data_IF_078570032640
#
_entry.id   IF_078570032640
#
_cell.length_a   1.000
_cell.length_b   1.000
_cell.length_c   1.000
_cell.angle_alpha   90.00
_cell.angle_beta   90.00
_cell.angle_gamma   90.00
#
_symmetry.space_group_name_H-M   'P 1'
#
loop_
_entity.id
_entity.type
_entity.pdbx_description
1 polymer ?
2 non-polymer ?
3 non-polymer ?
4 non-polymer ?
5 water ?
#
# COMPACT_ATOMS: atom_id res chain seq x y z
N UNK A 1 -5.76 -15.07 -6.88
CA UNK A 1 -6.27 -13.96 -6.00
C UNK A 1 -7.36 -13.15 -6.72
N UNK A 2 -7.51 -11.87 -6.37
CA UNK A 2 -8.87 -11.35 -6.27
C UNK A 2 -9.19 -9.85 -6.41
N UNK A 3 -8.19 -8.96 -6.42
CA UNK A 3 -8.55 -7.53 -6.60
C UNK A 3 -8.79 -7.19 -8.06
N UNK A 4 -10.05 -6.84 -8.33
CA UNK A 4 -10.54 -6.45 -9.64
C UNK A 4 -11.09 -5.03 -9.55
N UNK A 5 -10.33 -4.19 -8.87
CA UNK A 5 -10.58 -2.77 -8.76
C UNK A 5 -9.21 -2.21 -9.09
N UNK A 6 -9.18 -1.43 -10.13
CA UNK A 6 -7.93 -0.95 -10.67
C UNK A 6 -8.33 0.38 -11.27
N UNK A 7 -7.43 1.36 -11.23
CA UNK A 7 -7.71 2.70 -11.72
C UNK A 7 -7.51 2.77 -13.24
N UNK A 8 -8.51 3.26 -13.96
CA UNK A 8 -8.36 3.48 -15.39
C UNK A 8 -7.68 4.86 -15.55
N UNK A 9 -6.71 4.93 -16.45
CA UNK A 9 -6.15 6.22 -16.86
C UNK A 9 -5.05 6.72 -15.93
N UNK A 10 -4.51 5.81 -15.11
CA UNK A 10 -3.40 6.12 -14.21
C UNK A 10 -2.19 6.78 -14.90
N UNK A 11 -1.79 7.93 -14.34
CA UNK A 11 -0.55 8.60 -14.70
C UNK A 11 0.37 8.49 -13.51
N UNK A 12 1.28 7.51 -13.57
CA UNK A 12 2.13 7.14 -12.43
C UNK A 12 3.10 8.24 -12.03
N UNK A 13 3.49 9.08 -12.99
CA UNK A 13 4.48 10.11 -12.70
C UNK A 13 3.93 11.06 -11.64
N UNK A 14 2.61 11.23 -11.67
CA UNK A 14 1.80 12.13 -10.80
C UNK A 14 1.44 11.61 -9.39
N UNK A 15 1.88 10.40 -9.05
CA UNK A 15 1.70 9.96 -7.67
C UNK A 15 3.00 10.23 -6.89
N UNK A 16 4.01 10.80 -7.55
CA UNK A 16 5.31 10.93 -6.93
C UNK A 16 5.18 11.81 -5.68
N UNK A 17 6.02 11.56 -4.69
CA UNK A 17 6.04 12.48 -3.58
C UNK A 17 5.67 11.85 -2.26
N UNK A 18 5.29 12.73 -1.34
CA UNK A 18 5.08 12.36 0.06
C UNK A 18 3.73 11.68 0.24
N UNK A 19 3.74 10.54 0.92
CA UNK A 19 2.49 9.94 1.36
C UNK A 19 2.50 9.50 2.81
N UNK A 20 1.32 9.31 3.36
CA UNK A 20 1.12 8.75 4.71
C UNK A 20 0.16 7.56 4.64
N UNK A 21 0.54 6.46 5.25
CA UNK A 21 -0.33 5.25 5.42
C UNK A 21 -1.41 5.47 6.49
N UNK A 22 -2.51 6.11 6.10
CA UNK A 22 -3.57 6.44 7.02
C UNK A 22 -4.28 5.17 7.55
N UNK A 23 -4.48 4.22 6.67
CA UNK A 23 -5.12 2.98 7.09
C UNK A 23 -4.62 1.80 6.31
N UNK A 24 -4.77 0.60 6.89
CA UNK A 24 -4.28 -0.62 6.28
C UNK A 24 -5.28 -1.68 6.63
N UNK A 25 -5.39 -2.65 5.73
CA UNK A 25 -6.27 -3.82 5.93
C UNK A 25 -5.61 -5.04 5.27
N UNK A 26 -5.85 -6.23 5.81
CA UNK A 26 -5.28 -7.43 5.20
C UNK A 26 -6.22 -8.65 5.32
N UNK A 27 -5.97 -9.67 4.49
CA UNK A 27 -6.86 -10.85 4.40
C UNK A 27 -6.67 -11.74 5.61
N UNK A 28 -5.46 -11.74 6.16
CA UNK A 28 -5.18 -12.56 7.28
C UNK A 28 -4.67 -11.66 8.41
N UNK A 29 -5.17 -11.91 9.63
CA UNK A 29 -4.78 -11.14 10.82
C UNK A 29 -3.28 -11.06 10.99
N UNK A 30 -2.60 -12.21 10.87
CA UNK A 30 -1.15 -12.26 11.11
C UNK A 30 -0.31 -11.39 10.17
N UNK A 31 -0.91 -10.91 9.08
CA UNK A 31 -0.20 -10.05 8.13
C UNK A 31 0.06 -8.65 8.69
N UNK A 32 -0.81 -8.20 9.62
CA UNK A 32 -0.78 -6.84 10.20
C UNK A 32 -0.72 -6.82 11.74
N UNK A 33 -0.86 -7.99 12.38
CA UNK A 33 -1.04 -8.12 13.84
C UNK A 33 0.12 -7.52 14.68
N UNK A 34 1.27 -8.17 14.58
CA UNK A 34 2.44 -7.70 15.32
C UNK A 34 2.95 -6.37 14.76
N UNK A 35 3.65 -5.62 15.60
CA UNK A 35 4.38 -4.41 15.22
C UNK A 35 5.36 -4.75 14.10
N UNK A 36 5.91 -5.95 14.15
CA UNK A 36 6.77 -6.48 13.08
C UNK A 36 6.10 -7.51 12.13
N UNK A 37 4.77 -7.46 11.97
CA UNK A 37 4.10 -8.28 10.95
C UNK A 37 4.57 -7.97 9.52
N UNK A 38 4.60 -9.01 8.65
CA UNK A 38 5.14 -8.87 7.29
C UNK A 38 4.67 -7.66 6.45
N UNK A 39 3.37 -7.36 6.43
CA UNK A 39 2.85 -6.26 5.58
C UNK A 39 2.51 -4.97 6.33
N UNK A 40 2.88 -4.90 7.60
CA UNK A 40 2.77 -3.67 8.39
C UNK A 40 3.92 -2.76 7.91
N UNK A 41 3.70 -2.08 6.80
CA UNK A 41 4.71 -1.21 6.22
C UNK A 41 4.13 0.18 6.14
N UNK A 42 4.97 1.18 6.38
CA UNK A 42 4.50 2.54 6.45
C UNK A 42 5.16 3.27 5.30
N UNK A 43 4.34 3.78 4.38
CA UNK A 43 4.85 4.38 3.19
C UNK A 43 5.34 5.80 3.52
N UNK A 44 6.50 6.14 2.94
CA UNK A 44 7.12 7.46 3.14
C UNK A 44 7.05 8.28 1.84
N UNK A 45 7.48 7.68 0.73
CA UNK A 45 7.50 8.42 -0.51
C UNK A 45 7.38 7.52 -1.73
N UNK A 46 6.71 8.03 -2.75
CA UNK A 46 6.66 7.31 -4.03
C UNK A 46 7.51 8.04 -5.07
N UNK A 47 8.47 7.32 -5.64
CA UNK A 47 9.32 7.85 -6.71
C UNK A 47 9.21 7.01 -7.99
N UNK A 48 8.28 7.38 -8.87
CA UNK A 48 8.28 6.76 -10.22
C UNK A 48 9.54 7.11 -11.03
N UNK A 49 10.19 6.10 -11.58
CA UNK A 49 11.38 6.32 -12.40
C UNK A 49 10.96 6.84 -13.79
N UNK A 50 11.88 7.53 -14.52
CA UNK A 50 11.43 8.10 -15.80
C UNK A 50 10.95 7.04 -16.85
N UNK A 51 11.43 5.80 -16.76
CA UNK A 51 10.91 4.69 -17.59
C UNK A 51 9.62 4.00 -17.05
N UNK A 52 8.96 4.61 -16.06
CA UNK A 52 7.70 4.11 -15.47
C UNK A 52 7.66 2.98 -14.42
N UNK A 53 8.81 2.57 -13.89
CA UNK A 53 8.86 1.71 -12.71
C UNK A 53 8.45 2.52 -11.46
N UNK A 54 8.21 1.85 -10.34
CA UNK A 54 7.79 2.57 -9.12
C UNK A 54 8.68 2.25 -7.94
N UNK A 55 9.52 3.21 -7.56
CA UNK A 55 10.34 3.05 -6.37
C UNK A 55 9.58 3.42 -5.12
N UNK A 56 9.66 2.55 -4.13
CA UNK A 56 8.93 2.83 -2.91
C UNK A 56 9.91 2.93 -1.74
N UNK A 57 9.91 4.08 -1.09
CA UNK A 57 10.54 4.28 0.21
C UNK A 57 9.53 4.03 1.34
N UNK A 58 9.88 3.18 2.30
CA UNK A 58 9.02 2.96 3.46
C UNK A 58 9.76 2.62 4.75
N UNK A 59 9.01 2.61 5.84
CA UNK A 59 9.48 2.16 7.16
C UNK A 59 8.86 0.82 7.53
N UNK A 60 9.66 -0.03 8.17
CA UNK A 60 9.19 -1.30 8.69
C UNK A 60 9.87 -1.58 10.00
N UNK A 61 9.13 -2.14 10.96
CA UNK A 61 9.69 -2.59 12.24
C UNK A 61 10.38 -3.95 12.10
N UNK A 62 11.68 -4.00 12.36
CA UNK A 62 12.45 -5.23 12.13
C UNK A 62 13.40 -5.74 13.23
N UNK A 63 14.26 -4.89 13.78
CA UNK A 63 15.07 -5.32 14.94
C UNK A 63 14.17 -5.22 16.18
N UNK A 64 14.56 -4.34 17.09
CA UNK A 64 13.59 -3.72 17.99
C UNK A 64 13.58 -2.28 17.52
N UNK A 65 13.56 -2.12 16.20
CA UNK A 65 13.58 -0.79 15.62
C UNK A 65 12.91 -0.66 14.26
N UNK A 66 12.71 0.60 13.92
CA UNK A 66 12.03 1.04 12.74
C UNK A 66 13.08 1.24 11.66
N UNK A 67 13.21 0.20 10.84
CA UNK A 67 14.15 0.18 9.73
C UNK A 67 13.59 0.83 8.46
N UNK A 68 14.47 1.48 7.71
CA UNK A 68 14.11 2.08 6.44
C UNK A 68 14.27 1.06 5.32
N UNK A 69 13.39 1.14 4.31
CA UNK A 69 13.45 0.24 3.15
C UNK A 69 13.32 1.01 1.84
N UNK A 70 13.92 0.45 0.79
CA UNK A 70 13.61 0.84 -0.59
C UNK A 70 13.18 -0.39 -1.41
N UNK A 71 11.94 -0.35 -1.85
CA UNK A 71 11.32 -1.37 -2.69
C UNK A 71 11.22 -0.82 -4.12
N UNK A 72 11.59 -1.63 -5.11
CA UNK A 72 11.30 -1.29 -6.51
C UNK A 72 10.21 -2.20 -7.13
N UNK A 73 9.13 -1.56 -7.56
CA UNK A 73 8.01 -2.24 -8.21
C UNK A 73 8.08 -1.97 -9.70
N UNK A 74 8.38 -3.01 -10.47
CA UNK A 74 8.52 -2.85 -11.94
C UNK A 74 7.18 -2.79 -12.68
N UNK A 75 7.10 -1.86 -13.62
CA UNK A 75 5.92 -1.76 -14.47
C UNK A 75 5.56 -3.09 -15.19
N UNK A 76 4.28 -3.24 -15.51
CA UNK A 76 3.77 -4.33 -16.35
C UNK A 76 3.07 -3.70 -17.55
N UNK A 77 2.40 -4.53 -18.37
CA UNK A 77 1.59 -4.00 -19.46
C UNK A 77 0.36 -3.23 -18.97
N UNK A 78 -0.03 -3.43 -17.71
CA UNK A 78 -1.20 -2.74 -17.17
C UNK A 78 -0.67 -1.54 -16.39
N UNK A 79 -1.06 -0.32 -16.79
CA UNK A 79 -0.60 0.90 -16.08
C UNK A 79 -0.81 0.96 -14.56
N UNK A 80 -1.83 0.28 -14.05
CA UNK A 80 -2.09 0.29 -12.61
C UNK A 80 -1.47 -0.89 -11.81
N UNK A 81 -0.71 -1.77 -12.45
CA UNK A 81 -0.22 -2.97 -11.80
C UNK A 81 1.27 -3.10 -11.99
N UNK A 82 1.99 -3.37 -10.88
CA UNK A 82 3.46 -3.43 -10.83
C UNK A 82 3.87 -4.74 -10.18
N UNK A 83 5.09 -5.19 -10.39
CA UNK A 83 5.55 -6.46 -9.87
C UNK A 83 6.78 -6.23 -9.03
N UNK A 84 6.77 -6.75 -7.81
CA UNK A 84 7.95 -6.71 -6.93
C UNK A 84 8.67 -8.05 -6.99
N UNK A 85 9.94 -8.01 -7.38
CA UNK A 85 10.88 -9.17 -7.35
C UNK A 85 11.06 -9.94 -6.00
N UNK A 86 10.82 -11.26 -6.01
CA UNK A 86 11.03 -12.12 -4.83
C UNK A 86 11.17 -13.64 -5.14
N UNK A 87 11.33 -14.44 -4.08
CA UNK A 87 11.24 -15.91 -4.19
C UNK A 87 9.85 -16.36 -4.68
N UNK A 88 8.97 -15.37 -4.80
CA UNK A 88 7.60 -15.52 -5.25
C UNK A 88 7.15 -14.25 -5.97
N UNK A 89 6.19 -14.41 -6.88
CA UNK A 89 5.62 -13.31 -7.62
C UNK A 89 4.55 -12.61 -6.75
N UNK A 90 4.73 -11.30 -6.49
CA UNK A 90 3.75 -10.51 -5.73
C UNK A 90 3.56 -9.13 -6.38
N UNK A 91 2.31 -8.68 -6.51
CA UNK A 91 1.97 -7.44 -7.24
C UNK A 91 1.42 -6.31 -6.40
N UNK A 92 1.66 -5.11 -6.92
CA UNK A 92 1.07 -3.88 -6.43
C UNK A 92 0.05 -3.42 -7.43
N UNK A 93 -1.19 -3.21 -6.99
CA UNK A 93 -2.22 -2.63 -7.84
C UNK A 93 -2.67 -1.31 -7.27
N UNK A 94 -2.73 -0.30 -8.12
CA UNK A 94 -3.32 0.99 -7.77
C UNK A 94 -4.83 0.98 -8.10
N UNK A 95 -5.69 1.15 -7.08
CA UNK A 95 -7.12 0.97 -7.27
C UNK A 95 -7.77 2.29 -7.58
N UNK A 96 -7.25 3.37 -6.97
CA UNK A 96 -7.88 4.64 -7.15
C UNK A 96 -7.00 5.72 -6.58
N UNK A 97 -6.99 6.86 -7.25
CA UNK A 97 -6.28 8.04 -6.73
C UNK A 97 -6.75 9.31 -7.38
N UNK A 98 -6.56 10.42 -6.65
CA UNK A 98 -6.72 11.76 -7.21
C UNK A 98 -5.40 12.51 -7.20
N UNK A 99 -4.31 11.79 -6.95
CA UNK A 99 -2.92 12.31 -6.95
C UNK A 99 -2.58 13.37 -5.88
N UNK A 100 -3.55 14.23 -5.56
CA UNK A 100 -3.36 15.41 -4.72
C UNK A 100 -3.88 15.25 -3.26
N UNK A 101 -4.67 14.20 -2.97
CA UNK A 101 -5.15 13.93 -1.60
C UNK A 101 -4.97 12.47 -1.16
N UNK A 102 -5.43 11.52 -1.98
CA UNK A 102 -5.42 10.11 -1.57
C UNK A 102 -5.02 9.16 -2.68
N UNK A 103 -4.56 7.98 -2.25
CA UNK A 103 -4.26 6.90 -3.16
C UNK A 103 -4.62 5.60 -2.45
N UNK A 104 -5.33 4.71 -3.13
CA UNK A 104 -5.67 3.35 -2.59
C UNK A 104 -4.92 2.33 -3.40
N UNK A 105 -4.20 1.46 -2.72
CA UNK A 105 -3.48 0.40 -3.38
C UNK A 105 -3.55 -0.89 -2.58
N UNK A 106 -3.30 -2.00 -3.26
CA UNK A 106 -3.22 -3.31 -2.64
C UNK A 106 -1.97 -4.02 -3.07
N UNK A 107 -1.54 -4.96 -2.26
CA UNK A 107 -0.42 -5.83 -2.56
C UNK A 107 -0.95 -7.23 -2.37
N UNK A 108 -0.73 -8.08 -3.37
CA UNK A 108 -1.14 -9.48 -3.26
C UNK A 108 -0.12 -10.49 -3.75
N UNK A 109 -0.05 -11.64 -3.09
CA UNK A 109 0.78 -12.74 -3.58
C UNK A 109 0.14 -13.45 -4.78
N UNK A 110 0.70 -13.20 -5.96
CA UNK A 110 0.33 -13.88 -7.21
C UNK A 110 1.14 -15.17 -7.34
N UNK A 111 0.50 -16.32 -7.20
CA UNK A 111 -0.94 -16.45 -7.01
C UNK A 111 -1.21 -17.47 -5.86
N UNK A 112 -2.32 -18.21 -5.82
CA UNK A 112 -3.44 -18.18 -6.79
C UNK A 112 -4.89 -18.41 -6.25
N UNK A 113 -5.09 -19.33 -5.26
CA UNK A 113 -6.42 -19.94 -4.98
C UNK A 113 -7.78 -19.16 -5.03
N UNK A 114 -7.97 -17.96 -4.47
CA UNK A 114 -7.00 -16.98 -3.93
C UNK A 114 -6.39 -17.19 -2.52
N UNK A 115 -5.27 -16.51 -2.26
CA UNK A 115 -4.80 -16.23 -0.88
C UNK A 115 -4.17 -14.79 -0.71
N UNK A 116 -3.59 -14.53 0.47
CA UNK A 116 -2.83 -13.29 0.87
C UNK A 116 -2.88 -11.90 0.15
N UNK A 117 -3.36 -10.88 0.88
CA UNK A 117 -3.67 -9.56 0.32
C UNK A 117 -3.66 -8.49 1.45
N UNK A 118 -3.06 -7.31 1.18
CA UNK A 118 -3.05 -6.13 2.10
C UNK A 118 -3.25 -4.89 1.27
N UNK A 119 -4.07 -3.97 1.75
CA UNK A 119 -4.38 -2.74 1.05
C UNK A 119 -4.17 -1.55 1.99
N UNK A 120 -3.84 -0.40 1.41
CA UNK A 120 -3.73 0.83 2.22
C UNK A 120 -4.50 1.95 1.62
N UNK A 121 -4.86 2.90 2.48
CA UNK A 121 -5.36 4.21 2.09
C UNK A 121 -4.22 5.17 2.43
N UNK A 122 -3.65 5.73 1.37
CA UNK A 122 -2.56 6.68 1.44
C UNK A 122 -3.15 8.03 1.30
N UNK A 123 -2.64 8.98 2.09
CA UNK A 123 -3.07 10.37 1.94
C UNK A 123 -1.79 11.29 1.94
N UNK A 124 -1.92 12.46 1.36
CA UNK A 124 -0.78 13.37 1.16
C UNK A 124 -0.30 14.04 2.46
N UNK A 125 -1.20 14.07 3.44
CA UNK A 125 -1.06 14.93 4.62
C UNK A 125 -1.40 14.15 5.92
N UNK A 126 -0.77 14.53 7.06
CA UNK A 126 -0.99 13.86 8.35
C UNK A 126 -2.35 14.24 8.97
N UNK A 127 -3.43 13.96 8.25
CA UNK A 127 -4.78 14.34 8.64
C UNK A 127 -5.71 13.16 8.36
N UNK A 128 -6.80 13.05 9.13
CA UNK A 128 -7.76 11.96 8.92
C UNK A 128 -8.72 12.44 7.84
N UNK A 129 -8.61 11.86 6.65
CA UNK A 129 -9.48 12.22 5.54
C UNK A 129 -10.63 11.21 5.51
N UNK A 130 -11.80 11.62 6.01
CA UNK A 130 -12.96 10.69 6.12
C UNK A 130 -13.43 10.21 4.75
N UNK A 131 -13.33 11.08 3.75
CA UNK A 131 -13.80 10.73 2.40
C UNK A 131 -12.89 9.72 1.71
N UNK A 132 -11.58 9.86 1.90
CA UNK A 132 -10.63 8.90 1.41
C UNK A 132 -10.89 7.57 2.13
N UNK A 133 -11.12 7.62 3.44
CA UNK A 133 -11.41 6.41 4.24
C UNK A 133 -12.69 5.70 3.81
N UNK A 134 -13.65 6.48 3.37
CA UNK A 134 -14.93 5.95 2.91
C UNK A 134 -14.75 5.23 1.57
N UNK A 135 -13.93 5.79 0.68
CA UNK A 135 -13.55 5.13 -0.56
C UNK A 135 -12.71 3.87 -0.34
N UNK A 136 -11.81 3.92 0.63
CA UNK A 136 -11.06 2.72 1.07
C UNK A 136 -12.05 1.65 1.56
N UNK A 137 -12.98 2.04 2.42
CA UNK A 137 -13.87 1.04 2.96
C UNK A 137 -14.80 0.48 1.90
N UNK A 138 -15.21 1.33 0.96
CA UNK A 138 -15.99 0.88 -0.22
C UNK A 138 -15.22 -0.13 -1.05
N UNK A 139 -13.95 0.18 -1.35
CA UNK A 139 -13.08 -0.73 -2.14
C UNK A 139 -12.92 -2.08 -1.47
N UNK A 140 -12.96 -2.08 -0.14
CA UNK A 140 -12.61 -3.27 0.65
C UNK A 140 -13.82 -4.17 0.83
N UNK A 141 -15.01 -3.63 0.61
CA UNK A 141 -16.23 -4.45 0.68
C UNK A 141 -16.14 -5.68 -0.24
N UNK A 142 -15.52 -5.51 -1.41
CA UNK A 142 -15.35 -6.60 -2.35
C UNK A 142 -14.30 -7.63 -1.92
N UNK A 143 -13.59 -7.41 -0.81
CA UNK A 143 -12.39 -8.23 -0.46
C UNK A 143 -12.51 -8.94 0.90
N UNK A 144 -11.84 -10.10 1.05
CA UNK A 144 -11.90 -10.88 2.30
C UNK A 144 -10.91 -10.44 3.40
N UNK A 145 -11.11 -9.24 3.93
CA UNK A 145 -10.22 -8.67 4.93
C UNK A 145 -10.64 -9.09 6.34
N UNK A 146 -9.67 -9.32 7.21
CA UNK A 146 -9.90 -9.79 8.61
C UNK A 146 -9.14 -8.98 9.64
N UNK A 147 -8.38 -7.99 9.16
CA UNK A 147 -7.83 -7.01 10.11
C UNK A 147 -7.80 -5.68 9.41
N UNK A 148 -8.10 -4.63 10.18
CA UNK A 148 -8.04 -3.27 9.65
C UNK A 148 -7.48 -2.34 10.76
N UNK A 149 -6.50 -1.51 10.38
CA UNK A 149 -5.85 -0.54 11.30
C UNK A 149 -6.01 0.85 10.73
N UNK A 150 -6.06 1.83 11.63
CA UNK A 150 -6.21 3.23 11.27
C UNK A 150 -5.36 4.06 12.22
N UNK A 151 -4.76 5.13 11.71
CA UNK A 151 -3.78 5.92 12.53
C UNK A 151 -4.26 7.34 12.71
N UNK A 152 -3.81 7.96 13.80
CA UNK A 152 -4.26 9.29 14.12
C UNK A 152 -3.11 10.24 13.70
N UNK A 153 -3.38 11.53 13.64
CA UNK A 153 -2.32 12.42 13.12
C UNK A 153 -1.01 12.40 13.87
N UNK A 154 -1.04 12.08 15.18
CA UNK A 154 0.16 12.10 15.99
C UNK A 154 1.04 10.95 15.60
N UNK A 155 0.43 9.77 15.47
CA UNK A 155 1.17 8.56 15.02
C UNK A 155 1.76 8.70 13.63
N UNK A 156 1.03 9.38 12.75
CA UNK A 156 1.40 9.60 11.35
C UNK A 156 2.66 10.49 11.23
N UNK A 157 2.90 11.30 12.25
CA UNK A 157 4.14 12.08 12.29
C UNK A 157 5.32 11.39 13.01
N UNK A 158 5.11 10.18 13.51
CA UNK A 158 6.18 9.40 14.09
C UNK A 158 6.70 8.33 13.16
N UNK A 159 7.93 7.91 13.41
CA UNK A 159 8.57 6.80 12.73
C UNK A 159 7.85 5.53 13.08
N UNK A 160 7.36 4.80 12.07
CA UNK A 160 6.62 3.56 12.29
C UNK A 160 5.34 3.82 13.10
N UNK A 161 4.84 5.05 13.07
CA UNK A 161 3.50 5.37 13.57
C UNK A 161 3.39 5.01 15.04
N UNK A 162 4.46 5.33 15.75
CA UNK A 162 4.66 4.83 17.09
C UNK A 162 3.70 5.46 18.07
X LIG B 1 6.58 -4.94 0.51
X LIG B 1 7.79 -4.68 0.30
X LIG B 1 5.56 -4.34 -0.43
X LIG B 1 5.54 -2.83 -0.30
X LIG B 1 4.86 -2.22 -1.51
X LIG B 1 4.27 -0.85 -1.19
X LIG B 1 3.46 -0.38 -2.39
X LIG B 1 3.19 1.11 -2.33
X LIG B 1 3.02 1.67 -3.73
X LIG B 1 1.75 2.47 -3.88
X LIG B 1 1.51 2.82 -5.33
X LIG B 1 6.18 -5.67 1.44
X LIG C 1 -12.25 1.99 -6.80
X LIG C 1 -11.40 0.99 -6.27
X LIG C 1 -12.06 2.06 -8.31
X LIG C 1 -10.85 1.44 -8.70
X LIG C 1 -12.10 3.49 -8.84
X LIG C 1 -11.14 3.62 -9.87
X LIG D 1 2.71 -0.77 -14.88
#
# INVERSE_FOLDING_TARGET
LIVTQTMKGLDIQKVAGTWYSLAMAASDISLLDAQSAPLRVYVEELKPTPEGDLEILLQKWENGECAQKKIIAEKTKIPAVFKIDALNENKVLVLDTDYKKYLLFCMENSAEPEQSLACQCLVRTPEVDDEALEKFDKALKALPMHIRLSFNPTQLEEQCHI
DKA C1 O1 C2 C3 C4 C5 C6 C7 C8 C9 C10 O2
GOL C1 O1 C2 O2 C3 O3
CL CL
#
